data_IF_757306699562
#
_entry.id   IF_757306699562
#
_cell.length_a   1.000
_cell.length_b   1.000
_cell.length_c   1.000
_cell.angle_alpha   90.00
_cell.angle_beta   90.00
_cell.angle_gamma   90.00
#
_symmetry.space_group_name_H-M   'P 1'
#
loop_
_entity.id
_entity.type
_entity.pdbx_description
1 polymer ?
#
# COMPACT_ATOMS: atom_id res chain seq x y z
N UNK A 1 12.57 10.68 -24.25
CA UNK A 1 11.83 9.67 -24.92
C UNK A 1 10.33 9.65 -24.54
N UNK A 2 9.89 9.97 -23.60
CA UNK A 2 8.42 10.24 -23.31
C UNK A 2 7.23 10.17 -24.61
N UNK A 3 7.34 11.23 -25.02
CA UNK A 3 6.98 12.09 -25.97
C UNK A 3 6.32 10.96 -26.96
N UNK A 4 7.02 10.48 -27.97
CA UNK A 4 7.39 9.46 -28.90
C UNK A 4 6.22 8.34 -28.29
N UNK A 5 6.28 8.01 -27.38
CA UNK A 5 5.79 6.77 -26.21
C UNK A 5 4.26 6.86 -26.38
N UNK A 6 4.01 8.47 -25.66
CA UNK A 6 2.43 8.98 -25.58
C UNK A 6 1.81 8.96 -26.70
N UNK A 7 2.80 8.84 -27.77
CA UNK A 7 1.95 9.25 -28.89
C UNK A 7 1.80 8.08 -29.78
N UNK A 8 2.56 6.68 -29.68
CA UNK A 8 2.04 5.72 -30.16
C UNK A 8 1.47 4.98 -28.91
N UNK A 9 0.33 5.42 -28.06
CA UNK A 9 -0.35 4.81 -27.44
C UNK A 9 -1.99 5.93 -27.46
N UNK A 10 -1.94 6.16 -28.36
CA UNK A 10 -3.24 7.45 -28.65
C UNK A 10 -3.27 8.78 -27.24
N UNK A 11 -1.99 8.78 -27.06
CA UNK A 11 -2.66 9.40 -25.31
C UNK A 11 -2.17 10.41 -25.87
N UNK A 12 -1.25 11.05 -26.93
CA UNK A 12 -1.09 12.53 -26.98
C UNK A 12 -0.92 12.30 -29.11
N UNK A 13 -1.54 14.05 -29.40
CA UNK A 13 -1.08 13.53 -31.17
C UNK A 13 -0.72 13.80 -31.77
N UNK A 14 0.18 13.16 -32.68
CA UNK A 14 1.45 13.81 -33.61
C UNK A 14 1.39 15.24 -33.32
N UNK A 15 3.28 15.66 -32.99
CA UNK A 15 3.13 16.59 -33.08
C UNK A 15 3.49 17.55 -31.59
N UNK A 16 2.29 16.90 -30.82
CA UNK A 16 2.14 17.78 -29.43
C UNK A 16 4.00 17.54 -28.65
N UNK A 17 4.14 18.78 -28.11
CA UNK A 17 5.48 19.36 -27.84
C UNK A 17 5.19 19.52 -25.64
N UNK A 18 6.13 18.92 -25.41
CA UNK A 18 5.57 18.77 -23.68
C UNK A 18 5.69 20.77 -23.79
N UNK A 19 4.71 21.14 -22.91
CA UNK A 19 4.52 22.54 -22.42
C UNK A 19 4.47 22.12 -21.53
N UNK A 20 5.61 22.10 -20.70
CA UNK A 20 5.71 22.50 -18.98
C UNK A 20 5.72 24.16 -18.70
N UNK A 21 4.27 24.42 -18.32
CA UNK A 21 3.93 25.24 -18.00
C UNK A 21 4.78 25.49 -16.72
N UNK A 22 5.70 26.60 -16.08
CA UNK A 22 6.45 26.49 -14.95
C UNK A 22 5.88 26.40 -13.61
N UNK A 23 4.67 27.12 -13.61
CA UNK A 23 3.37 26.92 -13.01
C UNK A 23 3.39 25.51 -12.24
N UNK A 24 3.02 24.99 -12.72
CA UNK A 24 2.33 23.49 -13.17
C UNK A 24 3.84 22.25 -12.13
N UNK A 25 4.70 22.82 -12.89
CA UNK A 25 5.91 22.37 -11.93
C UNK A 25 6.37 22.58 -10.18
N UNK A 26 6.19 24.14 -10.18
CA UNK A 26 6.07 24.35 -8.85
C UNK A 26 5.06 24.26 -8.21
N UNK A 27 4.13 24.09 -8.54
CA UNK A 27 2.62 23.31 -7.97
C UNK A 27 3.19 21.86 -7.69
N UNK A 28 3.76 21.15 -8.40
CA UNK A 28 3.64 20.05 -8.54
C UNK A 28 4.89 19.62 -7.39
N UNK A 29 5.94 20.06 -7.45
CA UNK A 29 7.02 20.40 -6.29
C UNK A 29 6.63 20.97 -4.83
N UNK A 30 5.96 21.88 -4.60
CA UNK A 30 5.18 22.19 -3.39
C UNK A 30 4.16 21.17 -2.62
N UNK A 31 3.21 20.54 -3.91
CA UNK A 31 2.44 19.63 -3.19
C UNK A 31 3.22 18.05 -2.82
N UNK A 32 3.90 17.38 -3.62
CA UNK A 32 5.10 16.49 -2.96
C UNK A 32 5.91 17.05 -1.92
N UNK A 33 6.58 18.50 -2.22
CA UNK A 33 7.15 18.62 -0.82
C UNK A 33 6.72 18.89 0.86
N UNK A 34 5.96 19.61 0.28
CA UNK A 34 4.89 20.05 1.31
C UNK A 34 4.37 18.72 2.28
N UNK A 35 3.53 17.50 1.05
CA UNK A 35 2.98 15.95 1.48
C UNK A 35 4.16 15.15 2.45
N UNK A 36 5.39 15.20 1.71
CA UNK A 36 6.59 14.64 2.65
C UNK A 36 7.11 14.78 3.92
N UNK A 37 6.66 16.71 4.02
CA UNK A 37 7.45 17.05 5.31
C UNK A 37 6.55 16.69 5.99
N UNK A 38 4.86 17.90 5.53
CA UNK A 38 3.74 16.90 6.42
C UNK A 38 4.01 15.61 7.14
N UNK A 39 3.82 14.84 6.03
CA UNK A 39 3.80 13.28 5.99
C UNK A 39 4.95 12.82 7.49
N UNK A 40 6.28 13.63 7.12
CA UNK A 40 7.05 13.23 8.38
C UNK A 40 7.58 14.16 9.39
N UNK A 41 6.96 15.12 9.35
CA UNK A 41 6.94 16.54 11.02
C UNK A 41 6.49 16.07 11.93
N UNK A 42 5.30 15.05 12.02
CA UNK A 42 5.01 14.64 13.45
C UNK A 42 6.02 13.91 14.09
N UNK A 43 6.67 12.74 13.34
CA UNK A 43 6.94 11.82 13.68
C UNK A 43 8.93 12.54 14.37
N UNK A 44 9.45 13.48 13.26
CA UNK A 44 10.57 14.08 13.19
C UNK A 44 10.05 15.29 14.64
N UNK A 45 9.75 15.48 15.23
CA UNK A 45 9.27 16.22 16.42
C UNK A 45 9.23 15.57 17.37
N UNK A 46 8.64 14.38 17.29
CA UNK A 46 8.63 13.60 18.09
C UNK A 46 9.94 12.91 18.65
N UNK A 47 10.45 12.52 17.39
CA UNK A 47 11.98 12.27 17.77
C UNK A 47 12.97 13.56 18.67
N UNK A 48 12.59 14.01 18.01
CA UNK A 48 13.42 15.56 18.36
C UNK A 48 13.22 16.00 19.98
N UNK A 49 11.87 14.97 20.67
CA UNK A 49 11.53 15.96 21.74
C UNK A 49 11.27 14.82 23.04
N UNK A 50 11.69 13.71 22.45
CA UNK A 50 11.47 12.34 23.27
C UNK A 50 12.71 12.26 24.31
N UNK A 51 12.43 13.20 25.35
CA UNK A 51 13.18 13.11 26.84
C UNK A 51 13.97 11.68 27.05
N UNK A 52 15.09 11.66 27.76
CA UNK A 52 16.13 10.22 27.84
C UNK A 52 15.28 9.51 28.60
N UNK A 53 14.12 9.75 29.64
CA UNK A 53 13.45 9.08 30.50
C UNK A 53 12.21 8.28 29.70
N UNK A 54 11.83 8.67 28.36
CA UNK A 54 10.64 8.39 28.18
C UNK A 54 11.35 6.74 27.28
N UNK A 55 12.94 7.21 26.76
CA UNK A 55 13.45 6.17 25.87
C UNK A 55 13.85 5.14 26.15
N UNK A 56 14.01 5.47 27.78
CA UNK A 56 14.44 4.09 28.89
C UNK A 56 13.50 3.66 29.19
N UNK A 57 12.16 4.19 29.46
CA UNK A 57 10.97 3.77 29.98
C UNK A 57 10.38 2.70 28.82
N UNK A 58 10.73 2.52 27.56
CA UNK A 58 10.20 1.87 26.52
C UNK A 58 8.75 2.39 26.00
N UNK A 59 8.69 3.87 26.16
CA UNK A 59 7.07 4.49 26.63
C UNK A 59 7.25 5.64 25.85
N UNK A 60 7.96 5.68 24.77
CA UNK A 60 7.65 6.49 23.04
C UNK A 60 6.27 6.52 22.63
N UNK A 61 5.49 7.34 23.30
CA UNK A 61 4.28 7.46 22.68
C UNK A 61 3.27 6.48 23.83
N UNK A 62 3.22 6.71 25.17
CA UNK A 62 2.01 5.66 25.67
C UNK A 62 1.26 6.98 26.71
N UNK A 63 1.38 8.03 26.01
CA UNK A 63 0.01 8.99 26.92
C UNK A 63 -1.22 8.47 26.08
N UNK A 64 -2.33 7.93 27.34
CA UNK A 64 -3.35 7.55 27.06
C UNK A 64 -3.96 8.66 27.11
N UNK A 65 -3.83 9.96 26.69
CA UNK A 65 -5.17 11.28 26.27
C UNK A 65 -4.91 10.95 24.87
N UNK A 66 -6.56 11.09 24.87
CA UNK A 66 -6.70 11.67 23.56
C UNK A 66 -6.36 13.33 23.43
N UNK A 67 -4.86 13.39 22.28
CA UNK A 67 -4.22 14.66 22.30
C UNK A 67 -5.32 15.24 21.01
N UNK A 68 -5.72 15.86 21.02
CA UNK A 68 -6.35 16.92 20.14
C UNK A 68 -5.52 16.80 18.77
N UNK A 69 -4.40 16.16 18.53
CA UNK A 69 -3.82 16.06 17.31
C UNK A 69 -4.50 14.41 16.91
N UNK A 70 -4.87 13.95 17.64
CA UNK A 70 -4.93 12.15 16.79
C UNK A 70 -6.55 12.64 16.63
N UNK A 71 -7.54 13.84 17.53
CA UNK A 71 -8.77 13.67 16.96
C UNK A 71 -8.89 14.29 16.01
N UNK A 72 -8.02 15.62 15.43
CA UNK A 72 -8.12 16.17 14.64
C UNK A 72 -7.79 15.13 13.53
N UNK A 73 -6.18 13.90 13.55
CA UNK A 73 -5.98 13.39 12.60
C UNK A 73 -7.22 11.98 12.44
N UNK A 74 -7.84 11.45 13.46
CA UNK A 74 -9.20 10.77 12.69
C UNK A 74 -10.35 11.85 12.18
N UNK A 75 -10.71 12.78 12.48
CA UNK A 75 -11.64 13.94 11.30
C UNK A 75 -11.09 13.97 10.27
N UNK A 76 -9.61 14.41 10.20
CA UNK A 76 -9.02 14.51 9.14
C UNK A 76 -9.21 13.56 7.37
N UNK A 77 -8.93 12.38 8.68
CA UNK A 77 -9.27 10.53 8.08
C UNK A 77 -10.77 10.69 7.44
N UNK A 78 -11.46 10.55 8.42
CA UNK A 78 -13.31 10.63 8.13
C UNK A 78 -13.46 11.49 6.89
N UNK A 79 -13.13 13.08 7.17
CA UNK A 79 -13.19 13.80 5.90
C UNK A 79 -12.66 12.84 4.29
N UNK A 80 -11.65 12.60 4.19
CA UNK A 80 -10.89 12.05 3.44
C UNK A 80 -12.03 10.77 2.72
N UNK A 81 -12.29 9.64 4.01
CA UNK A 81 -13.09 8.69 3.54
C UNK A 81 -14.48 9.16 2.82
N UNK A 82 -15.17 9.82 3.88
CA UNK A 82 -16.16 10.87 2.92
C UNK A 82 -16.06 11.16 1.88
N UNK A 83 -14.71 11.78 1.63
CA UNK A 83 -14.92 12.62 -0.05
C UNK A 83 -14.37 11.71 -1.36
N UNK A 84 -14.17 10.34 -0.43
CA UNK A 84 -13.52 9.25 -1.57
C UNK A 84 -14.82 8.61 -1.58
N UNK A 85 -15.31 8.20 -0.65
CA UNK A 85 -16.90 7.43 -1.08
C UNK A 85 -18.17 7.98 -1.49
N UNK A 86 -17.83 9.57 -1.29
CA UNK A 86 -18.72 9.88 -2.14
C UNK A 86 -18.69 9.99 -4.11
N UNK A 87 -17.11 10.59 -4.19
CA UNK A 87 -16.61 10.00 -5.97
C UNK A 87 -17.29 8.68 -6.12
N UNK A 88 -16.73 7.55 -4.98
CA UNK A 88 -17.30 6.03 -5.54
C UNK A 88 -19.08 6.10 -6.03
N UNK A 89 -19.66 6.80 -5.11
CA UNK A 89 -21.04 6.77 -5.15
C UNK A 89 -21.48 7.53 -6.37
N UNK A 90 -20.36 8.72 -6.87
CA UNK A 90 -20.92 9.52 -8.31
C UNK A 90 -20.79 9.22 -9.22
N UNK A 91 -19.57 8.37 -9.01
CA UNK A 91 -18.76 7.55 -10.48
C UNK A 91 -20.09 6.34 -10.65
N UNK A 92 -21.04 5.89 -9.83
CA UNK A 92 -21.80 4.87 -9.75
C UNK A 92 -23.36 5.31 -10.25
N UNK A 93 -23.47 6.43 -9.63
CA UNK A 93 -24.55 7.36 -10.23
C UNK A 93 -24.67 7.80 -11.96
N UNK A 94 -23.59 8.51 -12.27
CA UNK A 94 -23.03 8.54 -13.56
C UNK A 94 -22.99 7.46 -14.22
N UNK A 95 -21.90 6.32 -14.09
CA UNK A 95 -22.05 5.01 -14.72
C UNK A 95 -23.46 4.22 -15.04
N UNK A 96 -24.10 4.60 -14.24
CA UNK A 96 -25.76 3.65 -14.17
C UNK A 96 -26.89 4.87 -15.17
N UNK A 97 -26.66 6.32 -15.44
CA UNK A 97 -27.50 7.13 -16.18
C UNK A 97 -26.98 7.39 -17.42
N UNK A 98 -25.44 7.25 -17.65
CA UNK A 98 -25.37 7.69 -19.19
C UNK A 98 -24.99 6.35 -19.95
N UNK A 99 -25.09 6.46 -21.40
CA UNK A 99 -25.38 5.19 -22.40
C UNK A 99 -23.86 4.26 -21.97
N UNK A 100 -23.98 3.07 -22.54
CA UNK A 100 -22.95 2.54 -22.77
C UNK A 100 -21.64 3.14 -23.50
N UNK A 101 -20.55 3.05 -23.23
CA UNK A 101 -19.39 4.07 -23.74
C UNK A 101 -19.20 5.11 -24.18
N UNK A 102 -20.55 5.76 -23.33
CA UNK A 102 -20.21 7.38 -23.44
C UNK A 102 -19.11 8.05 -22.99
N UNK A 103 -18.60 9.07 -23.06
CA UNK A 103 -17.28 9.36 -22.75
C UNK A 103 -17.23 10.19 -20.98
N UNK A 104 -18.57 10.64 -20.66
CA UNK A 104 -19.14 10.44 -18.79
C UNK A 104 -19.16 9.06 -18.45
N UNK A 105 -19.52 7.77 -19.10
CA UNK A 105 -19.22 6.77 -18.16
C UNK A 105 -17.94 6.10 -18.45
N UNK A 106 -16.87 6.40 -19.05
CA UNK A 106 -16.04 5.82 -18.94
C UNK A 106 -15.42 6.65 -18.09
N UNK A 107 -15.11 8.37 -18.13
CA UNK A 107 -14.57 9.07 -17.53
C UNK A 107 -15.17 9.13 -15.47
N UNK A 108 -16.59 8.83 -15.64
CA UNK A 108 -17.19 8.41 -13.97
C UNK A 108 -16.09 6.75 -14.12
N UNK A 109 -16.59 5.93 -14.25
CA UNK A 109 -15.56 4.46 -14.20
C UNK A 109 -13.94 4.30 -13.79
N UNK A 110 -13.25 5.41 -14.70
CA UNK A 110 -11.83 5.71 -14.61
C UNK A 110 -12.01 6.44 -12.95
N UNK A 111 -12.34 7.44 -13.08
CA UNK A 111 -12.19 8.61 -11.56
C UNK A 111 -12.93 8.04 -10.28
N UNK A 112 -14.20 7.01 -10.30
CA UNK A 112 -15.14 6.45 -9.70
C UNK A 112 -13.87 4.86 -9.08
N UNK A 113 -13.05 4.13 -10.15
CA UNK A 113 -12.35 2.76 -9.82
C UNK A 113 -10.86 3.53 -8.87
N UNK A 114 -10.10 4.87 -9.20
CA UNK A 114 -9.15 5.89 -8.28
C UNK A 114 -9.72 6.46 -7.07
N UNK A 115 -10.88 6.40 -6.81
CA UNK A 115 -11.54 7.10 -6.16
C UNK A 115 -12.14 5.68 -4.54
N UNK A 116 -12.11 4.51 -5.09
CA UNK A 116 -11.96 3.22 -4.80
C UNK A 116 -10.78 3.01 -4.38
N UNK A 117 -10.10 2.98 -5.40
CA UNK A 117 -8.70 3.08 -4.94
C UNK A 117 -8.20 3.46 -3.27
N UNK A 118 -8.45 5.12 -3.43
CA UNK A 118 -8.59 6.05 -2.40
C UNK A 118 -8.67 5.52 -0.97
N UNK A 119 -10.25 5.32 -1.13
CA UNK A 119 -10.88 4.93 -0.16
C UNK A 119 -10.85 3.61 0.77
N UNK A 120 -10.19 2.54 -0.09
CA UNK A 120 -9.25 1.59 0.09
C UNK A 120 -8.08 1.97 1.26
N UNK A 121 -7.26 2.67 0.37
CA UNK A 121 -5.91 3.09 1.25
C UNK A 121 -6.25 4.02 2.27
N UNK A 122 -7.29 4.63 2.64
CA UNK A 122 -7.82 5.14 3.47
C UNK A 122 -8.38 4.84 4.82
N UNK A 123 -9.16 3.43 4.05
CA UNK A 123 -9.39 2.10 5.14
C UNK A 123 -8.77 1.28 5.70
N UNK A 124 -7.09 1.27 4.47
CA UNK A 124 -6.47 -0.27 4.86
C UNK A 124 -6.29 -0.09 6.34
N UNK A 125 -5.35 0.98 7.88
CA UNK A 125 -5.58 0.55 8.57
C UNK A 125 -6.88 0.22 9.64
N UNK A 126 -7.63 -0.05 9.39
CA UNK A 126 -8.87 -0.98 9.70
C UNK A 126 -9.32 -2.73 9.14
N UNK A 127 -8.89 -2.51 7.60
CA UNK A 127 -9.34 -3.24 7.08
C UNK A 127 -7.81 -4.69 6.92
N UNK A 128 -6.50 -4.10 7.19
CA UNK A 128 -4.92 -5.00 7.00
C UNK A 128 -5.46 -5.95 8.32
N UNK A 129 -5.70 -4.96 9.43
CA UNK A 129 -5.86 -5.96 10.49
C UNK A 129 -7.20 -7.42 10.83
N UNK A 130 -8.41 -6.57 10.22
CA UNK A 130 -8.86 -7.88 10.31
C UNK A 130 -8.93 -8.76 8.87
N UNK A 131 -8.30 -8.36 8.08
CA UNK A 131 -7.56 -9.24 6.67
C UNK A 131 -6.59 -10.04 7.90
N UNK A 132 -5.35 -10.05 8.34
CA UNK A 132 -4.70 -10.78 9.16
C UNK A 132 -5.05 -11.78 9.94
N UNK A 133 -6.13 -11.19 10.69
CA UNK A 133 -7.05 -12.06 11.73
C UNK A 133 -7.58 -13.32 10.96
N UNK A 134 -7.92 -13.11 9.80
CA UNK A 134 -8.89 -13.97 8.77
C UNK A 134 -7.71 -14.87 8.36
N UNK A 135 -6.98 -13.91 7.86
CA UNK A 135 -6.17 -15.24 7.44
C UNK A 135 -4.77 -16.17 8.20
N UNK A 136 -5.30 -15.51 9.38
CA UNK A 136 -4.29 -16.11 10.49
C UNK A 136 -5.52 -17.48 11.17
N UNK A 137 -6.83 -17.63 10.98
CA UNK A 137 -7.54 -18.70 10.64
C UNK A 137 -7.15 -19.94 9.84
N UNK A 138 -6.16 -20.07 8.79
CA UNK A 138 -5.82 -20.51 7.92
C UNK A 138 -5.08 -21.31 8.73
N UNK A 139 -5.42 -22.81 9.24
CA UNK A 139 -4.81 -23.85 9.91
C UNK A 139 -3.43 -24.53 9.12
N UNK A 140 -2.35 -23.41 9.32
CA UNK A 140 -1.19 -23.91 8.77
C UNK A 140 -0.54 -24.40 10.07
N UNK A 141 0.47 -25.66 9.84
CA UNK A 141 0.42 -26.73 11.33
C UNK A 141 2.22 -25.80 11.15
N UNK A 142 2.61 -24.98 12.33
CA UNK A 142 3.90 -25.00 13.14
C UNK A 142 3.75 -24.11 14.42
N UNK A 143 4.84 -23.98 15.07
CA UNK A 143 4.84 -22.79 15.78
C UNK A 143 5.78 -21.64 15.44
N UNK A 144 5.94 -21.26 14.23
CA UNK A 144 6.29 -20.26 13.87
C UNK A 144 5.31 -19.32 12.73
N UNK A 145 4.38 -20.03 12.74
CA UNK A 145 2.78 -19.68 11.89
C UNK A 145 2.18 -18.29 13.10
N UNK A 146 1.76 -19.46 14.32
CA UNK A 146 0.94 -18.96 15.49
C UNK A 146 1.95 -17.66 16.21
N UNK A 147 2.83 -17.35 15.76
CA UNK A 147 3.71 -16.39 16.24
C UNK A 147 3.65 -15.65 15.28
N UNK A 148 3.68 -15.51 14.07
CA UNK A 148 3.57 -14.30 12.74
C UNK A 148 2.08 -13.83 12.62
N UNK A 149 1.37 -15.05 13.01
CA UNK A 149 -0.21 -14.65 13.07
C UNK A 149 -0.48 -13.83 14.50
N UNK A 150 -0.10 -13.97 15.18
CA UNK A 150 -0.07 -13.69 16.75
C UNK A 150 0.46 -11.87 16.49
N UNK A 151 1.53 -11.71 16.06
CA UNK A 151 2.38 -10.79 15.99
C UNK A 151 1.88 -9.67 15.52
N UNK A 152 1.06 -9.88 14.41
CA UNK A 152 0.97 -9.39 12.82
C UNK A 152 -0.31 -8.51 13.47
N UNK A 153 -1.37 -9.93 14.17
CA UNK A 153 -2.66 -8.98 14.73
C UNK A 153 -2.53 -8.31 15.82
N UNK A 154 -1.26 -8.17 16.99
CA UNK A 154 -1.34 -7.58 17.23
C UNK A 154 -0.40 -5.68 17.55
N UNK A 155 0.01 -5.86 16.18
CA UNK A 155 0.98 -4.67 15.79
C UNK A 155 0.06 -4.37 14.82
N UNK A 156 -1.21 -4.59 14.81
CA UNK A 156 -2.36 -3.55 13.79
C UNK A 156 -1.47 -1.92 12.75
N UNK A 157 -0.84 -1.48 13.92
CA UNK A 157 -0.14 0.34 13.20
C UNK A 157 0.67 -0.24 12.44
N UNK A 158 2.22 -0.86 12.61
CA UNK A 158 2.87 -1.37 11.93
C UNK A 158 2.85 -2.54 10.59
N UNK A 159 1.74 -3.02 10.65
CA UNK A 159 0.97 -3.64 9.31
C UNK A 159 0.52 -3.00 8.12
N UNK A 160 0.04 -2.02 8.92
CA UNK A 160 -0.81 -1.43 7.81
C UNK A 160 0.01 -0.26 7.35
N UNK A 161 0.83 0.27 7.57
CA UNK A 161 2.10 0.97 7.14
C UNK A 161 3.17 0.28 6.08
N UNK A 162 3.14 -1.12 6.38
CA UNK A 162 4.15 -1.78 5.70
C UNK A 162 2.80 -2.53 4.49
N UNK A 163 1.92 -2.62 4.66
CA UNK A 163 0.64 -2.72 3.62
C UNK A 163 0.66 -2.20 2.55
N UNK A 164 0.44 -0.72 3.09
CA UNK A 164 0.07 0.57 1.91
C UNK A 164 0.52 0.93 0.47
N UNK A 165 2.19 0.61 0.77
CA UNK A 165 2.58 1.50 -0.68
C UNK A 165 2.69 0.13 -1.49
N UNK A 166 2.51 -1.01 -1.17
CA UNK A 166 2.45 -2.45 -2.17
C UNK A 166 0.80 -1.99 -2.22
N UNK A 167 -0.27 -2.03 -1.63
CA UNK A 167 -1.55 -1.95 -2.09
C UNK A 167 -1.34 -0.38 -2.96
N UNK A 168 -0.93 0.35 -2.75
CA UNK A 168 -1.04 1.83 -3.89
C UNK A 168 -0.39 1.40 -5.31
N UNK A 169 0.85 0.64 -5.27
CA UNK A 169 1.16 0.07 -6.40
C UNK A 169 0.14 -1.12 -7.29
N UNK A 170 -0.09 -2.23 -6.32
CA UNK A 170 -1.43 -3.43 -6.99
C UNK A 170 -2.23 -2.42 -7.37
N UNK A 171 -2.72 -1.32 -6.63
CA UNK A 171 -4.46 -0.56 -6.95
C UNK A 171 -3.71 -0.01 -8.36
N UNK A 172 -2.96 0.41 -8.54
CA UNK A 172 -2.68 0.93 -9.73
C UNK A 172 -2.68 0.47 -11.18
N UNK A 173 -2.13 -1.00 -10.84
CA UNK A 173 -2.01 -2.02 -12.10
C UNK A 173 -3.52 -2.17 -12.10
N UNK A 174 -4.21 -2.51 -11.21
CA UNK A 174 -5.40 -3.25 -11.40
C UNK A 174 -6.52 -2.03 -12.07
N UNK A 175 -6.30 -0.46 -11.69
CA UNK A 175 -7.20 0.27 -12.23
C UNK A 175 -6.94 0.34 -14.18
N UNK A 176 -5.38 0.47 -14.03
CA UNK A 176 -5.21 0.87 -16.03
C UNK A 176 -5.65 -0.38 -16.69
N UNK A 177 -4.74 -1.48 -16.05
CA UNK A 177 -5.26 -2.93 -16.56
C UNK A 177 -6.28 -3.19 -16.68
N UNK A 178 -7.27 -2.75 -15.59
CA UNK A 178 -8.55 -3.49 -15.94
C UNK A 178 -9.40 -2.83 -17.13
N UNK A 179 -9.03 -1.15 -16.87
CA UNK A 179 -9.49 -0.44 -17.99
C UNK A 179 -9.17 -0.75 -19.24
N UNK A 180 -8.03 -1.27 -19.68
CA UNK A 180 -7.58 -1.84 -20.79
C UNK A 180 -8.40 -3.03 -21.15
N UNK A 181 -8.63 -3.91 -20.35
CA UNK A 181 -9.23 -4.98 -20.16
C UNK A 181 -10.37 -5.16 -21.01
N UNK A 182 -11.08 -4.22 -20.10
CA UNK A 182 -12.79 -3.85 -20.56
C UNK A 182 -12.65 -3.42 -21.83
N UNK A 183 -11.81 -3.30 -22.58
CA UNK A 183 -12.09 -2.13 -23.88
C UNK A 183 -11.90 -1.02 -23.69
N UNK A 184 -11.29 -0.25 -22.42
CA UNK A 184 -11.40 1.23 -21.86
C UNK A 184 -10.26 1.81 -22.46
N UNK A 185 -10.11 1.74 -23.55
CA UNK A 185 -8.38 2.20 -23.67
C UNK A 185 -7.17 1.29 -24.34
N UNK A 186 -6.20 1.61 -24.43
CA UNK A 186 -5.29 0.61 -25.25
C UNK A 186 -4.14 0.89 -24.55
N UNK A 187 -4.28 0.40 -23.10
CA UNK A 187 -2.65 0.96 -22.17
C UNK A 187 -2.02 -0.44 -21.73
N UNK A 188 -0.29 0.19 -22.80
CA UNK A 188 0.34 -0.76 -22.67
C UNK A 188 1.33 -0.92 -21.70
N UNK A 189 2.43 -1.28 -21.24
CA UNK A 189 3.00 -1.97 -19.86
C UNK A 189 4.48 -0.24 -20.43
N UNK A 190 4.37 -0.38 -21.77
CA UNK A 190 5.57 1.26 -21.64
C UNK A 190 4.68 2.67 -21.16
N UNK A 191 3.38 2.46 -21.70
CA UNK A 191 2.53 3.68 -21.47
C UNK A 191 2.06 3.47 -19.95
N UNK A 192 2.14 2.85 -19.15
CA UNK A 192 1.69 2.81 -18.28
C UNK A 192 3.10 2.78 -16.94
N UNK A 193 4.07 2.57 -16.98
CA UNK A 193 5.47 2.84 -16.83
C UNK A 193 5.93 4.47 -17.00
N UNK A 194 5.24 5.07 -18.58
CA UNK A 194 5.57 6.22 -18.39
C UNK A 194 4.63 7.23 -17.77
N UNK A 195 3.68 6.83 -17.01
CA UNK A 195 2.34 7.66 -16.29
C UNK A 195 2.88 7.04 -14.92
N UNK A 196 2.91 6.53 -14.45
CA UNK A 196 3.08 5.79 -12.62
C UNK A 196 4.40 5.11 -12.95
N UNK A 197 5.46 5.00 -13.45
CA UNK A 197 6.58 4.67 -13.47
C UNK A 197 7.19 5.20 -11.85
N UNK A 198 7.55 6.44 -11.46
CA UNK A 198 7.91 7.13 -10.51
C UNK A 198 7.08 6.85 -9.52
N UNK A 199 5.53 7.42 -9.54
CA UNK A 199 4.88 6.75 -8.50
C UNK A 199 5.12 5.07 -8.09
N UNK A 200 4.99 4.29 -8.88
CA UNK A 200 5.65 2.80 -8.61
C UNK A 200 6.85 2.48 -7.41
N UNK A 201 7.75 2.99 -8.08
CA UNK A 201 9.09 3.20 -7.29
C UNK A 201 9.13 3.48 -5.90
N UNK A 202 8.15 5.20 -6.11
CA UNK A 202 8.43 5.91 -4.88
C UNK A 202 7.47 4.85 -3.75
N UNK A 203 6.38 4.29 -4.36
CA UNK A 203 5.55 3.11 -3.24
C UNK A 203 6.55 2.12 -2.68
N UNK A 204 7.03 1.40 -3.74
CA UNK A 204 7.75 0.16 -4.11
C UNK A 204 9.04 0.44 -2.89
N UNK A 205 9.71 1.35 -3.15
CA UNK A 205 10.82 1.76 -1.92
C UNK A 205 10.26 2.57 -0.88
N UNK A 206 9.35 3.08 -0.59
CA UNK A 206 8.64 3.14 0.88
C UNK A 206 8.04 1.64 1.46
N UNK A 207 7.80 0.88 0.83
CA UNK A 207 6.98 -0.01 0.98
C UNK A 207 8.26 -1.10 1.68
N UNK A 208 9.79 -0.88 1.28
CA UNK A 208 11.11 -1.66 1.84
C UNK A 208 11.83 -0.42 2.68
N UNK A 209 11.60 0.48 2.94
CA UNK A 209 11.93 1.67 3.59
C UNK A 209 11.45 1.39 5.04
N UNK A 210 9.79 1.00 4.86
CA UNK A 210 8.98 0.66 6.12
C UNK A 210 9.36 -0.83 6.84
N UNK A 211 10.00 -1.71 6.08
CA UNK A 211 10.50 -2.90 6.24
C UNK A 211 11.32 -2.57 7.50
N UNK A 212 12.66 -1.68 6.40
CA UNK A 212 14.06 -1.35 7.16
C UNK A 212 13.49 -0.75 8.31
N UNK A 213 13.11 0.27 8.40
CA UNK A 213 12.35 0.77 9.80
C UNK A 213 11.80 -0.25 11.11
N UNK A 214 10.95 -1.07 10.78
CA UNK A 214 11.06 -2.01 11.94
C UNK A 214 11.79 -3.01 11.94
N UNK A 215 12.64 -3.10 11.86
CA UNK A 215 13.51 -4.14 11.95
C UNK A 215 14.27 -4.29 13.01
N UNK A 216 14.46 -3.14 13.71
CA UNK A 216 15.36 -3.12 15.32
C UNK A 216 14.24 -3.92 16.26
N UNK A 217 13.47 -3.43 16.13
CA UNK A 217 11.86 -3.97 16.95
C UNK A 217 11.13 -5.94 16.74
N UNK A 218 11.51 -5.67 15.32
CA UNK A 218 11.71 -7.54 15.00
C UNK A 218 12.92 -8.05 15.58
N UNK A 219 13.77 -7.23 15.50
CA UNK A 219 15.33 -8.29 15.93
C UNK A 219 15.31 -8.59 17.65
N UNK A 220 14.30 -7.20 17.95
CA UNK A 220 14.24 -7.07 19.34
C UNK A 220 13.14 -8.30 20.07
N UNK A 221 12.05 -8.86 19.55
CA UNK A 221 11.55 -9.71 19.29
C UNK A 221 11.59 -11.18 18.81
N UNK A 222 12.52 -11.46 18.22
CA UNK A 222 13.37 -12.06 17.70
C UNK A 222 14.46 -12.80 19.14
N UNK A 223 15.31 -11.78 19.19
CA UNK A 223 16.25 -11.98 20.61
C UNK A 223 15.09 -12.57 22.11
N UNK A 224 13.76 -12.18 22.11
CA UNK A 224 13.00 -12.49 23.31
C UNK A 224 12.56 -13.85 23.30
N UNK A 225 12.62 -14.34 22.07
CA UNK A 225 12.56 -15.79 21.35
C UNK A 225 13.11 -16.48 21.58
N UNK A 226 14.07 -15.80 21.50
CA UNK A 226 15.43 -17.02 20.92
C UNK A 226 16.07 -17.01 22.51
N UNK A 227 16.18 -16.25 24.06
CA UNK A 227 15.74 -15.85 24.96
C UNK A 227 14.99 -16.85 26.05
N UNK A 228 13.92 -17.19 25.56
CA UNK A 228 12.39 -18.46 26.08
C UNK A 228 13.06 -19.77 25.10
N UNK A 229 14.04 -19.74 24.32
CA UNK A 229 14.50 -20.57 23.98
C UNK A 229 14.08 -21.33 22.54
N UNK A 230 13.99 -20.80 21.79
CA UNK A 230 13.14 -20.38 20.11
C UNK A 230 14.25 -20.85 19.26
N UNK A 231 14.39 -21.88 18.77
CA UNK A 231 15.30 -22.23 17.59
C UNK A 231 15.33 -21.35 16.57
N UNK A 232 16.69 -20.30 16.38
CA UNK A 232 16.94 -19.83 15.04
C UNK A 232 15.87 -20.07 14.01
N UNK A 233 15.96 -20.69 13.13
CA UNK A 233 15.19 -21.23 12.29
C UNK A 233 13.93 -21.14 12.42
N UNK A 234 13.25 -20.97 13.47
CA UNK A 234 12.20 -21.04 13.87
C UNK A 234 11.22 -19.39 13.76
N UNK A 235 12.28 -18.66 14.24
CA UNK A 235 11.71 -17.53 14.65
C UNK A 235 12.52 -16.65 13.37
N UNK A 236 13.21 -16.99 12.36
CA UNK A 236 13.35 -16.83 11.10
C UNK A 236 12.36 -17.03 10.15
N UNK A 237 11.86 -18.34 10.36
CA UNK A 237 10.31 -18.70 9.75
C UNK A 237 9.50 -18.03 10.36
N UNK A 238 8.93 -17.39 11.55
CA UNK A 238 7.92 -16.48 11.87
C UNK A 238 8.31 -15.13 11.01
N UNK A 239 9.87 -14.67 11.43
CA UNK A 239 9.34 -13.05 10.62
C UNK A 239 9.21 -12.84 9.19
N UNK A 240 9.20 -14.31 8.18
CA UNK A 240 9.32 -14.15 7.01
C UNK A 240 7.84 -14.27 6.40
N UNK A 241 7.68 -15.50 7.70
CA UNK A 241 5.76 -15.73 7.65
C UNK A 241 5.04 -14.14 7.63
N UNK A 242 5.32 -13.29 8.56
CA UNK A 242 4.62 -12.16 9.07
C UNK A 242 5.08 -11.26 8.09
N UNK A 243 5.97 -11.17 7.23
CA UNK A 243 6.64 -10.63 6.03
C UNK A 243 5.34 -10.99 4.63
N UNK A 244 4.90 -12.58 4.81
CA UNK A 244 4.40 -13.08 3.87
C UNK A 244 2.67 -12.68 4.27
N UNK A 245 2.14 -12.60 5.02
CA UNK A 245 1.08 -11.99 6.05
C UNK A 245 0.69 -10.53 4.84
N UNK A 246 1.48 -9.58 5.65
CA UNK A 246 1.72 -8.21 5.31
C UNK A 246 1.83 -8.16 3.09
N UNK A 247 2.47 -8.78 2.48
CA UNK A 247 2.45 -9.05 1.00
C UNK A 247 1.07 -9.42 1.19
N UNK A 248 0.57 -10.77 1.61
CA UNK A 248 -1.31 -11.43 1.63
C UNK A 248 -1.99 -10.35 1.41
N UNK A 249 -1.64 -9.73 2.56
CA UNK A 249 -3.22 -8.69 2.61
C UNK A 249 -2.82 -7.51 1.33
N UNK A 250 -1.59 -6.86 1.07
CA UNK A 250 -1.56 -6.03 -0.17
C UNK A 250 -2.39 -6.33 -1.20
N UNK A 251 -2.09 -8.12 -1.50
CA UNK A 251 -2.54 -8.43 -2.93
C UNK A 251 -3.75 -8.82 -2.64
N UNK A 252 -4.77 -9.23 -1.52
CA UNK A 252 -5.68 -9.23 -1.15
C UNK A 252 -6.96 -8.08 -1.38
N UNK A 253 -6.08 -6.98 -0.40
CA UNK A 253 -6.93 -5.32 -1.04
C UNK A 253 -6.76 -5.21 -2.79
N UNK A 254 -5.42 -5.60 -3.40
CA UNK A 254 -5.67 -5.17 -4.36
C UNK A 254 -6.15 -5.91 -5.23
N UNK A 255 -6.86 -7.45 -5.00
CA UNK A 255 -7.81 -8.02 -5.72
C UNK A 255 -9.14 -7.33 -5.25
N UNK A 256 -9.79 -7.23 -4.25
CA UNK A 256 -10.80 -6.23 -3.90
C UNK A 256 -11.01 -4.74 -5.13
N UNK A 257 -9.69 -4.21 -5.21
CA UNK A 257 -9.72 -2.69 -5.72
C UNK A 257 -10.04 -3.15 -7.26
N UNK A 258 -9.21 -4.54 -8.11
CA UNK A 258 -9.67 -5.23 -9.28
C UNK A 258 -11.07 -5.56 -9.55
N UNK A 259 -11.61 -5.81 -8.44
CA UNK A 259 -13.47 -6.14 -8.61
C UNK A 259 -14.17 -5.33 -8.85
N UNK A 260 -13.82 -4.13 -8.08
CA UNK A 260 -14.63 -2.73 -7.64
C UNK A 260 -14.52 -2.24 -9.08
N UNK A 261 -12.91 -2.21 -9.30
CA UNK A 261 -12.87 -1.83 -11.19
C UNK A 261 -13.30 -1.82 -12.00
N UNK A 262 -13.49 -3.56 -11.99
CA UNK A 262 -13.86 -4.58 -13.15
C UNK A 262 -15.38 -4.24 -13.25
N UNK A 263 -16.55 -4.26 -11.84
CA UNK A 263 -17.70 -3.56 -11.94
C UNK A 263 -17.90 -1.73 -12.13
N UNK A 264 -17.09 -1.00 -12.02
CA UNK A 264 -17.27 0.22 -12.90
C UNK A 264 -17.00 -0.06 -14.18
N UNK A 265 -16.11 -0.78 -15.22
CA UNK A 265 -15.77 -1.30 -16.28
C UNK A 265 -17.02 -1.44 -16.74
N UNK A 266 -17.21 -3.07 -16.20
CA UNK A 266 -18.59 -3.12 -16.74
C UNK A 266 -19.71 -2.41 -16.73
N UNK A 267 -19.87 -1.02 -15.65
CA UNK A 267 -20.71 -0.25 -16.20
C UNK A 267 -20.72 0.73 -17.22
N UNK A 268 -19.63 1.07 -17.45
CA UNK A 268 -19.32 1.86 -18.16
C UNK A 268 -19.23 1.17 -20.04
N UNK A 269 -19.25 -0.03 -19.94
CA UNK A 269 -19.08 -0.59 -21.01
C UNK A 269 -20.72 -1.02 -22.06
N UNK A 270 -21.31 -1.31 -20.62
CA UNK A 270 -22.59 -2.00 -20.77
C UNK A 270 -22.46 -3.44 -20.80
N UNK A 271 -21.35 -4.36 -20.52
CA UNK A 271 -21.02 -5.57 -20.23
C UNK A 271 -21.32 -5.90 -18.93
N UNK A 272 -21.85 -7.68 -19.12
CA UNK A 272 -21.59 -8.57 -18.14
C UNK A 272 -20.58 -8.40 -16.37
N UNK A 273 -21.00 -7.76 -15.68
CA UNK A 273 -19.89 -7.25 -14.63
C UNK A 273 -19.23 -8.84 -14.42
N UNK A 274 -19.23 -10.47 -14.15
CA UNK A 274 -18.97 -11.43 -14.18
C UNK A 274 -17.77 -11.15 -14.74
N UNK A 275 -18.40 -11.10 -16.44
CA UNK A 275 -17.80 -11.31 -17.57
C UNK A 275 -16.33 -10.75 -17.93
N UNK A 276 -16.57 -9.01 -17.03
CA UNK A 276 -15.50 -7.89 -17.17
C UNK A 276 -14.48 -8.54 -16.09
N UNK A 277 -15.16 -8.98 -14.82
CA UNK A 277 -13.88 -9.38 -14.05
C UNK A 277 -13.38 -10.84 -14.60
N UNK A 278 -13.96 -11.50 -15.07
CA UNK A 278 -13.41 -12.56 -15.73
C UNK A 278 -12.17 -12.99 -16.33
N UNK A 279 -12.30 -11.56 -17.06
CA UNK A 279 -11.32 -10.60 -18.08
C UNK A 279 -10.15 -9.57 -18.01
N UNK A 280 -10.53 -9.88 -16.19
CA UNK A 280 -9.68 -8.44 -15.97
C UNK A 280 -7.82 -8.87 -15.95
N UNK A 281 -7.18 -8.36 -15.27
CA UNK A 281 -5.55 -8.03 -15.52
C UNK A 281 -5.04 -9.29 -14.52
N UNK A 282 -5.22 -10.62 -14.59
CA UNK A 282 -5.02 -11.64 -13.71
C UNK A 282 -3.56 -11.65 -13.90
N UNK A 283 -2.93 -11.90 -15.03
CA UNK A 283 -1.37 -11.93 -15.05
C UNK A 283 -0.32 -10.41 -14.89
N UNK A 284 -1.06 -9.25 -14.93
CA UNK A 284 -0.31 -8.18 -14.35
C UNK A 284 -0.21 -7.67 -12.56
N UNK A 285 -1.67 -8.63 -12.33
CA UNK A 285 -1.75 -8.46 -10.75
C UNK A 285 -1.43 -10.16 -10.24
N UNK A 286 -0.89 -10.89 -10.91
CA UNK A 286 -0.21 -12.18 -10.61
C UNK A 286 1.27 -11.73 -10.60
N UNK A 287 1.92 -11.27 -11.94
CA UNK A 287 3.19 -10.53 -11.25
C UNK A 287 3.86 -9.35 -10.28
N UNK A 288 2.90 -8.48 -10.34
CA UNK A 288 3.18 -7.63 -9.56
C UNK A 288 2.92 -7.90 -7.52
N UNK A 289 1.91 -9.22 -7.55
CA UNK A 289 1.75 -9.23 -6.04
C UNK A 289 2.90 -10.69 -5.96
N UNK A 290 3.17 -11.41 -7.00
CA UNK A 290 4.53 -12.09 -6.69
C UNK A 290 5.99 -11.54 -6.21
N UNK A 291 6.36 -9.87 -7.33
CA UNK A 291 7.38 -9.53 -7.15
C UNK A 291 7.32 -8.22 -5.73
N UNK A 292 5.93 -8.11 -5.24
CA UNK A 292 5.56 -7.53 -3.70
C UNK A 292 6.28 -8.68 -2.76
N UNK A 293 5.16 -9.88 -2.71
CA UNK A 293 5.98 -11.30 -2.15
C UNK A 293 7.60 -11.63 -2.25
N UNK A 294 7.90 -11.42 -3.04
CA UNK A 294 9.63 -11.43 -3.58
C UNK A 294 10.60 -10.54 -2.76
N UNK A 295 10.11 -9.08 -2.64
CA UNK A 295 10.86 -7.83 -2.29
C UNK A 295 10.40 -7.91 -0.68
N UNK A 296 9.33 -8.14 -0.41
CA UNK A 296 8.60 -8.08 1.28
C UNK A 296 9.97 -9.63 1.86
N UNK A 297 9.56 -10.35 1.46
CA UNK A 297 10.45 -11.63 2.03
C UNK A 297 12.13 -11.65 1.98
N UNK A 298 12.71 -10.81 0.94
CA UNK A 298 14.07 -10.67 0.31
C UNK A 298 14.49 -9.41 1.82
N UNK A 299 13.55 -8.57 1.68
CA UNK A 299 13.79 -7.17 2.37
C UNK A 299 13.85 -7.86 4.36
N UNK A 300 12.80 -8.63 4.74
CA UNK A 300 13.04 -9.40 5.92
C UNK A 300 14.01 -10.04 6.18
N UNK A 301 14.88 -11.03 5.26
CA UNK A 301 15.69 -11.70 5.53
C UNK A 301 17.19 -11.07 5.33
N UNK A 302 17.07 -10.12 4.75
CA UNK A 302 18.49 -8.74 4.86
C UNK A 302 18.46 -8.19 6.09
N UNK A 303 17.23 -7.73 6.39
CA UNK A 303 17.00 -6.89 7.85
C UNK A 303 17.18 -7.85 8.99
N UNK A 304 17.37 -9.46 9.02
CA UNK A 304 17.85 -10.46 10.03
C UNK A 304 18.95 -10.63 10.21
N UNK A 305 19.84 -10.73 8.69
CA UNK A 305 20.91 -11.04 8.38
C UNK A 305 22.05 -9.70 8.89
N UNK A 306 21.59 -8.63 8.39
CA UNK A 306 22.02 -7.46 9.20
C UNK A 306 22.66 -7.32 10.90
N UNK A 307 21.36 -8.28 11.42
CA UNK A 307 21.07 -8.41 13.20
C UNK A 307 22.10 -9.18 13.67
N UNK A 308 22.78 -10.23 12.64
CA UNK A 308 23.47 -11.38 13.34
C UNK A 308 24.48 -11.38 14.17
N UNK A 309 25.78 -9.98 13.87
CA UNK A 309 26.75 -9.83 14.42
C UNK A 309 26.63 -9.29 15.76
N UNK A 310 25.49 -9.53 16.22
CA UNK A 310 25.04 -8.63 17.82
C UNK A 310 24.63 -9.83 18.30
N UNK A 311 25.58 -10.38 19.67
CA UNK A 311 25.09 -11.65 20.73
C UNK A 311 23.82 -11.09 21.29
N UNK A 312 22.95 -12.12 21.87
CA UNK A 312 21.27 -11.84 22.30
C UNK A 312 21.46 -10.94 23.53
N UNK A 313 22.50 -10.58 24.08
CA UNK A 313 22.98 -10.17 25.29
C UNK A 313 23.30 -8.67 24.88
N UNK A 314 23.66 -8.42 23.71
CA UNK A 314 24.37 -7.34 23.16
C UNK A 314 23.03 -6.56 22.50
N UNK A 315 22.03 -7.50 21.55
CA UNK A 315 20.84 -7.00 21.26
C UNK A 315 19.65 -6.85 22.44
N UNK A 316 19.72 -7.05 23.73
CA UNK A 316 18.92 -6.60 24.60
C UNK A 316 19.16 -5.61 25.37
N UNK A 317 20.92 -5.32 25.71
CA UNK A 317 21.82 -4.14 26.10
C UNK A 317 22.07 -3.09 25.11
N UNK A 318 22.05 -3.12 23.87
CA UNK A 318 22.04 -2.40 22.91
C UNK A 318 20.78 -1.38 22.39
N UNK A 319 21.01 -0.42 23.30
CA UNK A 319 19.57 0.34 23.22
C UNK A 319 19.98 1.16 22.16
N UNK A 320 18.56 1.13 21.27
CA UNK A 320 18.47 2.25 20.11
C UNK A 320 18.82 4.05 21.24
#
# INVERSE_FOLDING_TARGET
>A
MMVPLLIDQEVALPGTRPQWEPGDLIWTALVVAGGVMVGGWGAARRAARATEMELIAGRGGAGTAWTLRRVLGVLVRLVLVGGFATGVAAAAVVAGRSGAMADEAVNAAILGSFSALGLVCMLAPWLVPLLERMLGLIPARGPAWLVATRTASLHSRRSSATVLPFLVAIGLVAVMFGASRAGLGSMRLSGFLSMFGLALVTAWTGGVAVIAMSASSRRRDAALLEAAGARKHTVLGAQVLEGVLHAGGAVALGLVISVITGAFMAAASGAGVLATIGRGPWAELGTVGGLTLATTCVSVVMSARAGRELTVGQLLRARD
#
